data_IF_619687988349
#
_entry.id   IF_619687988349
#
_cell.length_a   1.000
_cell.length_b   1.000
_cell.length_c   1.000
_cell.angle_alpha   90.00
_cell.angle_beta   90.00
_cell.angle_gamma   90.00
#
_symmetry.space_group_name_H-M   'P 1'
#
loop_
_entity.id
_entity.type
_entity.pdbx_description
1 polymer ?
#
# COMPACT_ATOMS: atom_id res chain seq x y z
N UNK A 1 -18.63 -17.51 -12.81
CA UNK A 1 -17.49 -16.59 -13.04
C UNK A 1 -16.84 -15.62 -11.66
N UNK A 2 -15.77 -16.44 -11.49
CA UNK A 2 -15.83 -15.22 -9.92
C UNK A 2 -14.11 -14.54 -10.20
N UNK A 3 -14.25 -13.64 -9.11
CA UNK A 3 -13.10 -12.69 -9.20
C UNK A 3 -12.53 -13.38 -7.64
N UNK A 4 -11.40 -12.79 -7.46
CA UNK A 4 -10.34 -12.30 -6.69
C UNK A 4 -9.92 -11.26 -6.54
N UNK A 5 -10.77 -10.26 -5.47
CA UNK A 5 -10.69 -8.77 -5.22
C UNK A 5 -9.67 -8.33 -4.64
N UNK A 6 -8.51 -7.33 -5.33
CA UNK A 6 -8.20 -6.50 -4.49
C UNK A 6 -9.09 -5.44 -3.83
N UNK A 7 -9.34 -5.24 -2.54
CA UNK A 7 -10.22 -4.72 -1.63
C UNK A 7 -10.18 -3.42 -2.47
N UNK A 8 -11.79 -2.88 -1.87
CA UNK A 8 -12.20 -1.77 -2.15
C UNK A 8 -11.02 -1.15 -1.19
N UNK A 9 -10.74 0.08 -1.90
CA UNK A 9 -10.05 1.27 -0.99
C UNK A 9 -11.02 2.04 0.53
N UNK A 10 -11.11 1.83 1.56
CA UNK A 10 -12.32 1.86 2.52
C UNK A 10 -12.92 3.14 1.58
N UNK A 11 -14.38 3.04 1.68
CA UNK A 11 -14.80 3.81 1.70
C UNK A 11 -14.74 5.19 2.42
N UNK A 12 -14.33 6.67 1.73
CA UNK A 12 -14.01 7.69 2.65
C UNK A 12 -15.21 7.86 3.74
N UNK A 13 -15.03 7.06 4.85
CA UNK A 13 -16.01 7.82 5.69
C UNK A 13 -16.24 9.11 5.85
N UNK A 14 -17.16 10.20 5.12
CA UNK A 14 -17.66 11.48 5.37
C UNK A 14 -17.60 11.94 7.33
N UNK A 15 -16.23 12.15 7.65
CA UNK A 15 -16.21 13.07 8.82
C UNK A 15 -16.93 14.31 8.83
N UNK A 16 -18.75 14.21 9.14
CA UNK A 16 -19.42 15.35 9.88
C UNK A 16 -18.68 15.27 11.27
N UNK A 17 -18.26 16.70 11.58
CA UNK A 17 -17.68 17.32 13.01
C UNK A 17 -18.49 16.85 13.97
N UNK A 18 -17.26 16.91 15.21
CA UNK A 18 -17.25 17.51 15.73
C UNK A 18 -16.39 17.64 16.94
N UNK A 19 -16.36 18.45 18.29
CA UNK A 19 -16.03 19.73 18.51
C UNK A 19 -14.12 20.36 19.01
N UNK A 20 -14.04 21.56 18.55
CA UNK A 20 -12.90 22.12 18.92
C UNK A 20 -13.34 22.33 20.78
N UNK A 21 -12.78 21.89 21.40
CA UNK A 21 -12.34 22.28 23.05
C UNK A 21 -10.71 23.22 22.96
N UNK A 22 -11.33 24.28 23.42
CA UNK A 22 -10.74 25.24 23.69
C UNK A 22 -10.63 25.38 25.54
N UNK A 23 -9.33 25.20 26.18
CA UNK A 23 -9.47 25.26 27.42
C UNK A 23 -8.90 26.52 27.94
N UNK A 24 -9.67 27.37 28.86
CA UNK A 24 -9.40 28.35 29.22
C UNK A 24 -8.65 28.26 30.94
N UNK A 25 -7.27 28.74 31.20
CA UNK A 25 -6.82 28.98 32.86
C UNK A 25 -7.82 29.74 33.44
N UNK A 26 -8.19 29.83 34.49
CA UNK A 26 -9.13 29.95 36.02
C UNK A 26 -8.62 31.90 36.04
N UNK A 27 -7.80 32.29 35.17
CA UNK A 27 -7.47 33.22 35.29
C UNK A 27 -7.21 34.98 34.23
N UNK A 28 -8.23 34.29 33.05
CA UNK A 28 -8.99 34.69 31.95
C UNK A 28 -7.39 35.57 30.96
N UNK A 29 -6.10 35.33 31.56
CA UNK A 29 -4.93 36.21 30.84
C UNK A 29 -4.19 35.47 30.31
N UNK A 30 -4.25 35.49 28.58
CA UNK A 30 -2.47 35.11 27.84
C UNK A 30 -1.61 35.65 28.15
N UNK A 31 -0.61 34.76 29.07
CA UNK A 31 0.93 34.96 30.07
C UNK A 31 1.78 34.31 28.57
N UNK A 32 2.76 35.33 28.47
CA UNK A 32 3.51 34.64 27.71
C UNK A 32 5.24 34.47 28.82
N UNK A 33 5.42 33.24 28.94
CA UNK A 33 6.20 32.81 29.81
C UNK A 33 7.66 33.00 28.74
N UNK A 34 8.36 33.72 28.82
CA UNK A 34 9.96 33.68 28.52
C UNK A 34 11.05 32.65 28.91
N UNK A 35 10.73 31.68 28.64
CA UNK A 35 12.08 30.61 28.93
C UNK A 35 13.55 31.02 28.71
N UNK A 36 14.32 30.86 29.49
CA UNK A 36 15.67 31.68 28.80
C UNK A 36 16.59 30.94 28.27
N UNK A 37 16.63 30.94 27.24
CA UNK A 37 17.55 29.86 26.14
C UNK A 37 18.86 29.85 27.30
N UNK A 38 19.17 28.77 27.20
CA UNK A 38 20.20 27.73 27.73
C UNK A 38 20.82 27.51 26.33
N UNK A 39 22.24 27.65 26.41
CA UNK A 39 23.31 26.83 25.56
C UNK A 39 22.60 25.37 24.63
N UNK A 40 23.05 25.43 23.74
CA UNK A 40 22.57 24.76 22.58
C UNK A 40 22.81 23.49 22.98
N UNK A 41 22.83 22.05 23.33
CA UNK A 41 23.64 20.99 22.90
C UNK A 41 24.40 20.23 21.97
N UNK A 42 25.10 19.75 21.97
CA UNK A 42 26.16 19.37 20.53
C UNK A 42 24.95 18.54 20.12
N UNK A 43 24.60 18.58 18.68
CA UNK A 43 23.61 17.61 17.65
C UNK A 43 24.11 16.11 17.21
N UNK A 44 23.28 15.22 17.80
CA UNK A 44 23.69 13.87 17.19
C UNK A 44 23.60 13.95 15.95
N UNK A 45 24.45 13.73 14.97
CA UNK A 45 24.13 13.67 13.45
C UNK A 45 23.94 12.04 13.07
N UNK A 46 23.69 11.41 13.93
CA UNK A 46 23.87 9.52 13.29
C UNK A 46 22.88 8.85 14.01
N UNK A 47 22.09 8.18 13.21
CA UNK A 47 21.37 7.20 13.81
C UNK A 47 21.59 6.68 14.67
N UNK A 48 22.56 6.24 15.13
CA UNK A 48 22.70 5.85 16.14
C UNK A 48 22.79 6.76 17.69
N UNK A 49 22.95 7.81 17.44
CA UNK A 49 22.44 8.89 18.57
C UNK A 49 21.21 9.08 18.27
N UNK A 50 20.51 9.16 17.56
CA UNK A 50 18.88 9.28 17.61
C UNK A 50 17.89 8.16 18.04
N UNK A 51 18.95 6.78 18.02
CA UNK A 51 17.97 5.59 18.27
C UNK A 51 18.31 5.70 20.36
N UNK A 52 19.89 6.45 20.54
CA UNK A 52 19.78 6.09 21.85
C UNK A 52 19.53 7.23 22.54
N UNK A 53 19.13 8.23 22.07
CA UNK A 53 18.13 9.63 22.76
C UNK A 53 16.30 8.74 22.69
N UNK A 54 15.82 8.25 21.78
CA UNK A 54 14.64 7.48 21.47
C UNK A 54 15.11 6.11 22.64
N UNK A 55 16.14 5.49 23.38
CA UNK A 55 15.94 4.16 24.15
C UNK A 55 15.60 5.40 25.29
N UNK A 56 16.53 6.42 25.71
CA UNK A 56 16.50 7.08 27.38
C UNK A 56 15.24 7.81 27.58
N UNK A 57 14.86 8.23 25.77
CA UNK A 57 13.28 8.79 26.19
C UNK A 57 12.31 7.90 26.79
N UNK A 58 12.22 6.74 26.06
CA UNK A 58 11.20 5.62 26.54
C UNK A 58 11.66 4.90 27.76
N UNK A 59 12.57 5.12 28.53
CA UNK A 59 13.32 4.74 29.85
C UNK A 59 12.91 5.45 30.76
N UNK A 60 12.64 7.00 30.56
CA UNK A 60 12.35 8.12 31.54
C UNK A 60 10.91 7.94 31.47
N UNK A 61 9.80 7.74 30.35
CA UNK A 61 8.57 7.49 30.58
C UNK A 61 8.08 6.39 31.17
N UNK A 62 8.79 5.17 31.40
CA UNK A 62 8.54 3.97 32.30
C UNK A 62 9.27 4.24 33.24
N UNK A 63 9.99 5.01 33.66
CA UNK A 63 10.00 5.45 35.17
C UNK A 63 9.17 6.25 36.01
N UNK A 64 8.67 5.94 37.03
CA UNK A 64 7.34 6.67 37.57
C UNK A 64 7.93 7.92 38.98
N UNK A 65 9.07 8.15 38.84
CA UNK A 65 9.68 9.16 39.44
C UNK A 65 10.34 10.47 38.41
N UNK A 66 10.03 10.28 37.05
CA UNK A 66 10.38 11.33 36.58
C UNK A 66 9.43 12.16 35.96
N UNK A 67 9.68 13.33 36.23
CA UNK A 67 9.03 14.76 36.11
C UNK A 67 8.44 14.70 34.79
N UNK A 68 6.93 15.44 34.70
CA UNK A 68 6.98 15.94 33.46
C UNK A 68 7.52 16.88 32.32
N UNK A 69 7.90 17.62 33.52
CA UNK A 69 9.16 18.65 32.69
C UNK A 69 10.27 17.80 32.13
N UNK A 70 10.92 17.00 32.60
CA UNK A 70 12.37 16.07 32.24
C UNK A 70 11.85 15.66 31.33
N UNK A 71 10.79 14.86 31.17
CA UNK A 71 9.99 14.21 29.64
C UNK A 71 9.53 15.20 28.51
N UNK A 72 9.19 16.45 28.81
CA UNK A 72 9.14 17.73 27.84
C UNK A 72 10.90 17.80 26.99
N UNK A 73 11.32 18.35 28.27
CA UNK A 73 12.58 18.72 27.77
C UNK A 73 13.67 17.64 26.94
N UNK A 74 13.31 16.40 27.38
CA UNK A 74 14.32 15.10 26.77
C UNK A 74 13.76 14.96 25.48
N UNK A 75 11.92 15.10 25.14
CA UNK A 75 11.34 14.79 24.28
C UNK A 75 11.60 15.79 23.18
N UNK A 76 11.24 17.49 23.61
CA UNK A 76 11.84 18.64 22.52
C UNK A 76 13.82 18.33 22.59
N UNK A 77 14.51 17.68 22.89
CA UNK A 77 15.80 17.33 22.43
C UNK A 77 15.90 16.40 21.30
N UNK A 78 15.21 15.19 21.89
CA UNK A 78 14.91 14.23 20.54
C UNK A 78 14.48 15.10 19.62
N UNK A 79 12.92 15.40 19.37
CA UNK A 79 12.28 16.21 18.42
C UNK A 79 13.23 17.24 17.34
N UNK A 80 14.11 17.76 17.95
CA UNK A 80 14.88 19.32 17.91
C UNK A 80 16.72 19.06 17.42
N UNK A 81 16.31 17.18 17.76
CA UNK A 81 17.54 16.57 17.27
C UNK A 81 17.45 16.13 15.64
N UNK A 82 15.51 16.22 15.38
CA UNK A 82 15.06 15.65 14.14
C UNK A 82 15.29 16.47 12.84
N UNK A 83 16.19 16.49 11.88
CA UNK A 83 16.32 17.71 10.99
C UNK A 83 14.78 18.12 10.96
N UNK A 84 14.91 19.92 11.46
CA UNK A 84 13.61 20.49 10.89
C UNK A 84 14.15 20.81 9.16
N UNK A 85 12.64 20.77 8.66
CA UNK A 85 12.65 21.01 6.85
C UNK A 85 13.28 22.23 6.39
N UNK A 86 13.98 22.91 7.39
CA UNK A 86 14.36 24.58 7.00
C UNK A 86 16.20 24.10 6.80
N UNK A 87 16.88 23.16 6.84
CA UNK A 87 18.06 22.61 6.98
C UNK A 87 17.76 21.95 5.92
N UNK A 88 18.65 22.17 4.39
CA UNK A 88 18.80 21.85 3.02
C UNK A 88 19.39 20.75 3.20
N UNK A 89 19.26 19.59 4.61
CA UNK A 89 19.44 18.13 4.82
C UNK A 89 18.96 17.28 5.10
N UNK A 90 17.76 17.86 4.10
CA UNK A 90 16.82 16.16 3.94
C UNK A 90 17.82 15.58 2.80
N UNK A 91 18.17 14.53 3.50
CA UNK A 91 19.39 13.91 2.34
C UNK A 91 18.54 13.58 1.47
N UNK A 92 19.32 13.35 -0.16
CA UNK A 92 19.07 13.58 -1.75
C UNK A 92 17.53 12.52 -1.27
N UNK A 93 16.52 12.55 -1.67
CA UNK A 93 14.98 11.14 -1.69
C UNK A 93 15.67 10.75 -3.47
N UNK A 94 15.99 9.31 -2.80
CA UNK A 94 16.56 8.57 -3.80
C UNK A 94 15.20 8.38 -4.98
N UNK A 95 14.96 9.35 -5.84
CA UNK A 95 13.90 9.12 -6.72
C UNK A 95 14.49 8.40 -8.22
N UNK A 96 15.79 7.93 -8.08
CA UNK A 96 16.08 7.09 -8.96
C UNK A 96 15.39 6.00 -10.26
N UNK A 97 15.28 6.26 -11.15
CA UNK A 97 14.30 5.23 -12.12
C UNK A 97 12.85 5.60 -12.08
N UNK A 98 12.43 6.56 -11.23
CA UNK A 98 11.46 6.94 -10.69
C UNK A 98 10.75 8.06 -11.87
N UNK A 99 10.26 7.83 -13.60
CA UNK A 99 9.88 8.48 -14.11
C UNK A 99 8.50 9.55 -13.99
N UNK A 100 8.18 10.31 -14.19
CA UNK A 100 7.01 11.51 -13.79
C UNK A 100 6.33 11.05 -14.68
N UNK A 101 5.49 10.19 -14.71
CA UNK A 101 4.40 10.03 -15.55
C UNK A 101 4.20 10.98 -16.47
N UNK A 102 3.93 10.04 -18.11
CA UNK A 102 3.92 11.06 -19.21
C UNK A 102 2.72 10.78 -19.93
N UNK A 103 1.56 11.25 -19.89
CA UNK A 103 0.10 11.42 -19.98
C UNK A 103 -0.26 10.96 -21.66
N UNK A 104 0.82 11.15 -22.39
CA UNK A 104 0.67 10.69 -23.55
C UNK A 104 0.97 9.49 -24.07
N UNK A 105 2.18 9.27 -23.71
CA UNK A 105 2.73 7.17 -23.76
C UNK A 105 2.51 6.18 -22.55
N UNK A 106 1.71 6.55 -21.43
CA UNK A 106 2.07 5.97 -20.32
C UNK A 106 0.47 5.90 -19.31
N UNK A 107 -0.74 5.38 -20.26
CA UNK A 107 -2.15 5.02 -19.54
C UNK A 107 -2.66 3.88 -19.91
N UNK A 108 -2.02 2.79 -20.06
CA UNK A 108 -2.40 1.49 -21.22
C UNK A 108 -1.49 0.69 -20.12
N UNK A 109 -2.04 -0.53 -20.37
CA UNK A 109 -1.74 -1.99 -19.85
C UNK A 109 -0.12 -2.03 -20.12
N UNK A 110 -0.06 -2.03 -21.50
CA UNK A 110 1.37 -1.78 -22.18
C UNK A 110 2.25 -1.47 -21.54
N UNK A 111 1.83 0.08 -21.35
CA UNK A 111 3.21 0.35 -20.68
C UNK A 111 3.14 0.24 -19.25
N UNK A 112 2.35 0.14 -18.70
CA UNK A 112 2.92 -0.62 -17.36
C UNK A 112 3.36 -2.26 -17.56
N UNK A 113 3.19 -3.06 -18.51
CA UNK A 113 3.65 -4.07 -18.33
C UNK A 113 5.35 -3.95 -18.74
N UNK A 114 5.43 -2.83 -20.03
CA UNK A 114 6.79 -2.60 -20.74
C UNK A 114 7.51 -2.13 -19.23
N UNK A 115 7.36 -0.97 -18.61
CA UNK A 115 8.11 -0.47 -17.39
C UNK A 115 7.79 -1.41 -16.44
N UNK A 116 7.15 -2.42 -16.02
CA UNK A 116 7.49 -3.49 -14.98
C UNK A 116 8.73 -4.34 -15.55
N UNK A 117 8.87 -4.61 -16.76
CA UNK A 117 9.85 -5.54 -17.64
C UNK A 117 11.16 -4.57 -17.12
N UNK A 118 11.41 -3.15 -17.79
CA UNK A 118 12.48 -2.69 -17.86
C UNK A 118 12.70 -1.85 -15.84
N UNK A 119 12.19 -2.15 -15.50
CA UNK A 119 12.50 -1.61 -13.57
C UNK A 119 12.92 -3.14 -13.13
N UNK A 120 12.16 -4.23 -13.70
CA UNK A 120 13.22 -5.82 -13.61
C UNK A 120 14.85 -5.74 -14.00
N UNK A 121 14.64 -5.12 -15.02
CA UNK A 121 15.92 -5.45 -15.41
C UNK A 121 17.33 -4.69 -14.83
N UNK A 122 17.04 -3.09 -15.12
CA UNK A 122 17.61 -2.01 -14.11
C UNK A 122 17.93 -2.83 -13.20
N UNK A 123 17.07 -2.99 -12.33
CA UNK A 123 17.17 -3.01 -10.56
C UNK A 123 18.49 -4.75 -10.96
N UNK A 124 18.07 -5.70 -11.65
CA UNK A 124 19.07 -6.75 -11.78
C UNK A 124 20.04 -6.18 -12.22
N UNK A 125 20.15 -5.72 -13.39
CA UNK A 125 21.84 -4.80 -14.00
C UNK A 125 22.19 -3.99 -12.82
N UNK A 126 21.63 -3.36 -12.10
CA UNK A 126 22.65 -2.31 -10.94
C UNK A 126 22.42 -2.82 -9.74
N UNK A 127 21.85 -3.77 -9.39
CA UNK A 127 22.18 -4.24 -7.84
C UNK A 127 23.00 -5.54 -8.19
N UNK A 128 22.92 -6.24 -8.88
CA UNK A 128 23.17 -7.67 -9.62
C UNK A 128 22.45 -8.58 -8.51
N UNK A 129 21.03 -8.44 -8.11
CA UNK A 129 20.34 -9.31 -7.38
C UNK A 129 19.22 -9.42 -8.86
N UNK A 130 19.28 -10.93 -8.94
CA UNK A 130 17.93 -11.27 -9.66
C UNK A 130 16.56 -10.61 -9.27
N UNK A 131 15.17 -10.92 -10.11
CA UNK A 131 13.99 -10.84 -9.49
C UNK A 131 13.48 -12.01 -8.72
N UNK A 132 13.14 -11.74 -7.80
CA UNK A 132 12.67 -13.26 -7.08
C UNK A 132 11.83 -13.81 -8.15
N UNK A 133 11.86 -15.17 -7.51
CA UNK A 133 10.96 -16.07 -8.61
C UNK A 133 9.51 -15.96 -8.58
N UNK A 134 9.12 -15.37 -7.55
CA UNK A 134 7.14 -14.95 -7.49
C UNK A 134 7.04 -14.07 -8.35
N UNK A 135 8.15 -12.77 -8.08
CA UNK A 135 7.89 -11.75 -9.11
C UNK A 135 7.70 -11.81 -10.44
N UNK A 136 8.87 -12.24 -10.62
CA UNK A 136 9.04 -12.93 -12.09
C UNK A 136 8.17 -13.83 -12.61
N UNK A 137 7.56 -14.46 -12.03
CA UNK A 137 6.32 -15.73 -12.78
C UNK A 137 5.30 -14.98 -12.43
N UNK A 138 4.79 -13.87 -11.55
CA UNK A 138 3.67 -13.27 -11.33
C UNK A 138 3.35 -12.30 -12.61
N UNK A 139 4.90 -11.48 -12.81
CA UNK A 139 4.92 -10.87 -14.19
C UNK A 139 4.74 -11.42 -15.21
N UNK A 140 4.96 -12.57 -15.91
CA UNK A 140 5.35 -13.66 -16.87
C UNK A 140 3.40 -14.42 -17.02
N UNK A 141 2.82 -14.64 -15.79
CA UNK A 141 1.75 -15.09 -15.83
C UNK A 141 0.81 -14.04 -16.87
N UNK A 142 0.78 -12.83 -15.78
CA UNK A 142 0.18 -11.55 -16.37
C UNK A 142 0.52 -10.90 -17.77
N UNK A 143 1.81 -11.26 -17.93
CA UNK A 143 2.02 -11.26 -19.75
C UNK A 143 1.47 -11.95 -20.38
N UNK A 144 1.69 -13.28 -19.88
CA UNK A 144 0.87 -14.36 -21.06
C UNK A 144 -0.42 -13.90 -21.16
N UNK A 145 -1.78 -13.45 -20.04
CA UNK A 145 -2.74 -12.95 -20.16
C UNK A 145 -2.87 -11.49 -20.98
N UNK A 146 -1.96 -10.61 -20.68
CA UNK A 146 -2.09 -9.65 -21.76
C UNK A 146 -1.56 -10.23 -22.82
N UNK A 147 -0.44 -10.86 -23.11
CA UNK A 147 -0.83 -11.17 -25.20
C UNK A 147 -1.83 -11.78 -25.28
N UNK A 148 -2.51 -12.74 -24.03
CA UNK A 148 -3.44 -13.29 -25.15
C UNK A 148 -5.20 -12.37 -25.39
N UNK A 149 -4.63 -10.53 -24.73
CA UNK A 149 -5.99 -10.14 -24.62
C UNK A 149 -6.78 -10.13 -23.42
N UNK A 150 -6.51 -10.59 -22.56
CA UNK A 150 -7.05 -11.00 -21.42
C UNK A 150 -7.13 -9.79 -20.15
N UNK A 151 -5.88 -9.26 -20.34
CA UNK A 151 -5.72 -8.33 -19.31
C UNK A 151 -6.16 -6.56 -20.02
N UNK A 152 -6.71 -6.13 -19.36
CA UNK A 152 -7.38 -4.72 -20.09
C UNK A 152 -7.54 -3.69 -18.72
N UNK A 153 -8.47 -2.65 -19.55
CA UNK A 153 -9.07 -1.30 -18.07
C UNK A 153 -10.46 -2.04 -18.56
N UNK A 154 -11.42 -1.95 -17.33
CA UNK A 154 -12.90 -2.37 -17.16
C UNK A 154 -13.62 -0.82 -17.89
N UNK A 155 -13.69 -1.56 -19.07
CA UNK A 155 -14.60 -0.01 -20.11
C UNK A 155 -15.96 -0.76 -19.95
N UNK A 156 -16.38 -1.88 -18.72
CA UNK A 156 -17.56 -2.68 -19.32
C UNK A 156 -18.52 -2.22 -18.07
N UNK A 157 -17.10 -1.79 -16.94
CA UNK A 157 -18.52 -1.31 -15.07
C UNK A 157 -18.47 -3.11 -15.11
N UNK A 158 -17.84 -3.66 -14.71
CA UNK A 158 -17.77 -4.93 -14.29
C UNK A 158 -17.07 -4.93 -12.51
N UNK A 159 -16.13 -4.04 -12.20
CA UNK A 159 -15.67 -3.76 -11.29
C UNK A 159 -16.48 -2.53 -10.81
N UNK A 160 -16.59 -2.55 -9.44
CA UNK A 160 -17.00 -1.80 -8.77
C UNK A 160 -15.87 -0.52 -8.63
N UNK A 161 -16.65 0.63 -8.28
CA UNK A 161 -15.61 1.94 -8.21
C UNK A 161 -14.42 1.97 -7.29
N UNK A 162 -14.20 1.13 -6.08
CA UNK A 162 -13.25 1.40 -4.86
C UNK A 162 -12.13 -0.19 -5.58
N UNK A 163 -12.73 -1.23 -6.30
CA UNK A 163 -11.98 -2.31 -7.15
C UNK A 163 -10.94 -1.49 -8.14
N UNK A 164 -9.55 -1.61 -7.66
CA UNK A 164 -8.76 -1.15 -8.95
C UNK A 164 -8.06 -2.27 -9.64
N UNK A 165 -8.34 -3.22 -9.49
CA UNK A 165 -7.56 -4.92 -10.02
C UNK A 165 -8.83 -5.97 -9.54
N UNK A 166 -8.63 -6.85 -10.87
CA UNK A 166 -9.59 -7.88 -10.39
C UNK A 166 -8.90 -9.24 -11.34
N UNK A 167 -8.27 -10.51 -10.81
CA UNK A 167 -8.19 -11.56 -11.56
C UNK A 167 -9.40 -12.19 -11.40
N UNK A 168 -9.58 -12.86 -12.75
CA UNK A 168 -11.40 -13.31 -12.76
C UNK A 168 -10.56 -14.56 -13.60
N UNK A 169 -11.68 -15.69 -12.78
CA UNK A 169 -11.26 -17.16 -13.46
C UNK A 169 -12.39 -17.74 -13.29
N UNK A 170 -12.35 -18.81 -13.71
CA UNK A 170 -13.39 -20.07 -13.59
C UNK A 170 -12.89 -21.42 -12.80
N UNK A 171 -13.30 -22.60 -12.23
CA UNK A 171 -12.98 -23.46 -12.00
C UNK A 171 -11.87 -24.22 -12.13
N UNK A 172 -11.36 -23.82 -14.08
CA UNK A 172 -10.82 -24.70 -14.92
C UNK A 172 -10.09 -23.45 -15.72
N UNK A 173 -10.10 -22.34 -15.60
CA UNK A 173 -9.21 -21.18 -16.55
C UNK A 173 -9.50 -20.11 -16.16
N UNK A 174 -8.45 -19.18 -16.58
CA UNK A 174 -8.36 -18.08 -16.46
C UNK A 174 -9.69 -17.57 -17.16
N UNK A 175 -9.94 -16.16 -16.68
CA UNK A 175 -10.62 -15.46 -17.62
C UNK A 175 -9.71 -14.06 -18.29
N UNK A 176 -9.28 -13.69 -17.10
CA UNK A 176 -8.49 -11.91 -16.48
C UNK A 176 -8.38 -11.70 -16.22
N UNK A 177 -7.58 -10.81 -16.32
CA UNK A 177 -7.24 -9.31 -15.07
C UNK A 177 -7.98 -7.97 -15.73
N UNK A 178 -8.44 -7.40 -14.64
CA UNK A 178 -9.43 -6.27 -15.29
C UNK A 178 -8.81 -4.91 -14.56
N UNK A 179 -8.23 -3.70 -14.79
CA UNK A 179 -8.02 -2.95 -13.65
C UNK A 179 -9.56 -1.66 -14.34
N UNK A 180 -10.05 -1.32 -12.95
CA UNK A 180 -10.92 -0.10 -13.01
C UNK A 180 -10.38 1.18 -13.77
N UNK A 181 -11.14 1.35 -14.36
CA UNK A 181 -11.01 2.88 -15.18
C UNK A 181 -10.30 4.05 -14.34
N UNK A 182 -10.42 4.20 -13.17
CA UNK A 182 -10.07 4.81 -12.07
C UNK A 182 -8.48 4.83 -11.74
N UNK A 183 -7.93 3.48 -12.17
CA UNK A 183 -6.44 2.60 -12.06
C UNK A 183 -5.38 4.18 -12.56
N UNK A 184 -6.17 4.53 -14.41
CA UNK A 184 -5.80 5.67 -15.18
C UNK A 184 -5.05 6.58 -14.57
N UNK A 185 -5.90 6.99 -13.43
CA UNK A 185 -5.57 8.45 -12.55
C UNK A 185 -4.62 7.82 -11.39
N UNK A 186 -4.81 6.50 -11.34
CA UNK A 186 -2.82 6.80 -10.29
C UNK A 186 -2.32 6.37 -11.25
N UNK A 187 -2.26 5.92 -12.38
CA UNK A 187 -0.83 5.80 -13.51
C UNK A 187 -0.63 7.32 -13.47
N UNK A 188 -2.05 8.01 -13.71
CA UNK A 188 -1.62 9.19 -14.28
C UNK A 188 -0.32 10.44 -13.10
N UNK A 189 -0.32 9.64 -11.74
CA UNK A 189 -0.27 10.59 -10.69
C UNK A 189 1.00 9.85 -9.65
N UNK A 190 0.85 8.34 -10.25
CA UNK A 190 1.99 8.02 -9.70
C UNK A 190 3.55 7.18 -10.84
N UNK A 191 2.95 7.18 -11.94
CA UNK A 191 3.81 6.51 -12.75
C UNK A 191 3.36 5.39 -12.64
N UNK A 192 3.86 4.72 -13.98
CA UNK A 192 3.43 2.89 -14.25
C UNK A 192 4.24 1.78 -13.10
N UNK A 193 5.28 2.54 -12.68
CA UNK A 193 6.00 1.60 -12.03
C UNK A 193 5.47 1.46 -10.38
N UNK A 194 5.02 2.00 -10.02
CA UNK A 194 4.06 2.49 -8.69
C UNK A 194 2.76 2.08 -8.95
N UNK A 195 1.96 1.93 -10.00
CA UNK A 195 0.53 1.13 -10.81
C UNK A 195 1.09 -0.47 -10.80
N UNK A 196 2.07 -0.89 -10.64
CA UNK A 196 2.18 -1.81 -11.45
C UNK A 196 2.47 -3.16 -10.28
N UNK A 197 2.34 -2.22 -8.93
CA UNK A 197 2.16 -3.37 -7.57
C UNK A 197 0.67 -3.69 -7.83
N UNK A 198 -0.48 -3.07 -8.11
CA UNK A 198 -1.53 -4.27 -9.05
C UNK A 198 -1.12 -4.98 -9.98
N UNK A 199 -1.22 -5.06 -10.76
CA UNK A 199 -0.43 -5.54 -11.94
C UNK A 199 0.30 -6.90 -11.38
N UNK A 200 1.17 -6.64 -10.75
CA UNK A 200 2.11 -8.16 -9.79
C UNK A 200 1.03 -8.58 -8.76
N UNK A 201 0.29 -7.96 -8.42
CA UNK A 201 -0.86 -8.77 -7.35
C UNK A 201 -1.70 -9.50 -7.72
N UNK A 202 -1.98 -8.78 -9.15
CA UNK A 202 -3.43 -9.85 -10.02
C UNK A 202 -1.94 -10.82 -10.69
N UNK A 203 -1.17 -10.55 -10.85
CA UNK A 203 -0.41 -11.91 -11.43
C UNK A 203 -0.22 -12.77 -10.95
N UNK A 204 0.16 -12.74 -9.52
CA UNK A 204 0.33 -13.58 -8.85
C UNK A 204 -0.71 -14.71 -8.38
N UNK A 205 -2.65 -13.86 -8.22
CA UNK A 205 -3.19 -14.82 -8.52
C UNK A 205 -3.44 -15.45 -9.77
N UNK A 206 -3.13 -14.89 -11.21
CA UNK A 206 -3.17 -15.69 -11.87
C UNK A 206 -2.08 -16.99 -11.55
N UNK A 207 -1.09 -16.68 -11.70
CA UNK A 207 0.08 -17.23 -11.15
C UNK A 207 -0.60 -18.94 -10.20
N UNK A 208 -1.07 -18.42 -8.55
CA UNK A 208 -1.56 -19.34 -8.24
C UNK A 208 -2.76 -19.80 -8.43
N UNK A 209 -3.65 -19.83 -9.13
CA UNK A 209 -4.62 -20.58 -10.06
C UNK A 209 -3.73 -21.58 -10.90
N UNK A 210 -2.72 -20.96 -11.56
CA UNK A 210 -2.37 -21.84 -12.51
C UNK A 210 -1.43 -23.23 -12.23
N UNK A 211 -0.86 -22.74 -10.87
CA UNK A 211 -0.08 -23.83 -9.92
C UNK A 211 -0.91 -24.53 -9.07
N UNK A 212 -2.77 -24.58 -9.28
CA UNK A 212 -3.51 -24.81 -8.40
C UNK A 212 -3.99 -24.89 -6.71
N UNK A 213 -2.91 -23.62 -6.33
CA UNK A 213 -3.03 -23.27 -5.12
C UNK A 213 -3.58 -21.86 -4.37
N UNK A 214 -4.68 -21.29 -6.18
CA UNK A 214 -5.47 -20.18 -5.28
C UNK A 214 -6.77 -21.73 -5.11
N UNK A 215 -7.64 -21.12 -4.38
CA UNK A 215 -8.97 -22.13 -4.32
C UNK A 215 -10.20 -20.74 -3.46
N UNK A 216 -10.88 -20.57 -4.54
CA UNK A 216 -12.01 -20.36 -4.60
C UNK A 216 -12.96 -19.99 -3.12
N UNK A 217 -12.65 -21.11 -2.26
CA UNK A 217 -13.28 -21.04 -0.81
C UNK A 217 -11.75 -20.28 0.39
N UNK A 218 -10.94 -20.42 0.28
CA UNK A 218 -9.56 -20.23 0.98
C UNK A 218 -9.39 -18.82 0.11
N UNK A 219 -10.07 -17.33 0.20
CA UNK A 219 -9.78 -16.35 -0.51
C UNK A 219 -8.29 -15.71 0.21
N UNK A 220 -8.52 -15.65 2.13
CA UNK A 220 -7.57 -15.17 2.58
C UNK A 220 -5.96 -15.47 2.28
N UNK A 221 -6.16 -16.75 2.11
CA UNK A 221 -4.87 -17.55 1.86
C UNK A 221 -4.78 -17.10 -0.03
N UNK A 222 -5.39 -16.84 -0.76
CA UNK A 222 -4.54 -16.18 -1.74
C UNK A 222 -4.21 -14.78 -1.77
N UNK A 223 -4.67 -13.54 -0.89
CA UNK A 223 -4.77 -12.40 -0.60
C UNK A 223 -3.05 -12.54 -0.05
N UNK A 224 -3.14 -13.09 1.11
CA UNK A 224 -1.28 -13.51 1.64
C UNK A 224 -0.66 -13.64 0.79
N UNK A 225 -0.47 -14.56 -0.19
CA UNK A 225 0.19 -14.76 -1.29
C UNK A 225 0.50 -13.58 -2.22
N UNK A 226 -0.70 -12.90 -3.08
CA UNK A 226 -0.68 -12.06 -3.85
C UNK A 226 0.26 -10.72 -2.86
N UNK A 227 -0.49 -10.22 -1.72
CA UNK A 227 -0.51 -9.50 -1.11
C UNK A 227 1.52 -9.28 -0.88
N UNK A 228 2.07 -10.87 -0.47
CA UNK A 228 3.69 -11.06 -0.22
C UNK A 228 4.09 -10.48 -1.54
N UNK A 229 3.61 -11.01 -2.73
CA UNK A 229 4.62 -10.96 -3.71
C UNK A 229 4.45 -9.49 -4.32
N UNK A 230 3.01 -8.68 -4.63
CA UNK A 230 3.52 -7.49 -4.25
C UNK A 230 4.38 -6.34 -2.86
N UNK A 231 4.38 -6.79 -2.01
CA UNK A 231 5.31 -6.66 -1.16
C UNK A 231 6.92 -6.48 -1.63
N UNK A 232 7.32 -7.83 -2.09
CA UNK A 232 8.59 -8.04 -3.22
C UNK A 232 9.19 -6.95 -3.69
N UNK A 233 7.61 -6.91 -5.01
CA UNK A 233 7.37 -5.66 -5.56
C UNK A 233 8.02 -4.50 -5.33
N UNK A 234 7.54 -4.57 -4.47
CA UNK A 234 7.26 -2.49 -3.69
C UNK A 234 8.98 -2.71 -3.54
N UNK A 235 9.61 -3.42 -2.42
CA UNK A 235 11.14 -3.79 -1.91
C UNK A 235 12.17 -3.90 -3.20
N UNK A 236 11.22 -4.37 -4.58
CA UNK A 236 12.49 -4.19 -5.27
C UNK A 236 12.17 -2.80 -6.41
N UNK A 237 11.25 -2.25 -6.19
CA UNK A 237 10.70 -0.56 -6.81
C UNK A 237 11.40 0.50 -6.08
N UNK A 238 11.18 -0.19 -4.46
CA UNK A 238 11.63 1.07 -3.77
C UNK A 238 12.13 0.96 -2.18
N UNK A 239 12.99 -0.27 -2.69
CA UNK A 239 13.75 -0.82 -1.25
C UNK A 239 14.13 0.23 0.31
N UNK A 240 13.85 1.32 0.21
CA UNK A 240 14.28 2.04 1.48
C UNK A 240 12.82 2.84 1.27
N UNK A 241 11.73 2.53 0.46
CA UNK A 241 10.57 3.58 0.80
C UNK A 241 10.47 4.81 0.82
N UNK A 242 11.52 5.50 0.55
CA UNK A 242 11.77 6.68 -0.05
C UNK A 242 10.96 7.29 -1.49
N UNK A 243 11.23 6.34 -2.07
CA UNK A 243 9.35 6.96 -3.12
C UNK A 243 8.52 7.07 -2.53
N UNK A 244 7.73 5.92 -2.24
CA UNK A 244 6.68 5.81 -1.54
C UNK A 244 6.27 7.22 -0.61
N UNK A 245 7.03 7.46 0.49
CA UNK A 245 7.30 8.45 1.36
C UNK A 245 7.22 9.89 1.29
N UNK A 246 7.98 9.86 0.06
CA UNK A 246 7.79 11.50 -0.52
C UNK A 246 6.34 11.31 -1.67
N UNK A 247 6.25 10.43 -2.15
CA UNK A 247 5.06 10.56 -2.98
C UNK A 247 3.86 10.78 -2.02
N UNK A 248 3.78 10.42 -0.65
CA UNK A 248 2.61 10.45 0.63
C UNK A 248 2.68 11.87 0.90
N UNK A 249 3.83 12.03 0.77
CA UNK A 249 4.27 13.58 1.73
C UNK A 249 3.98 14.94 1.15
N UNK A 250 4.45 14.42 -0.71
CA UNK A 250 4.16 15.60 -2.00
C UNK A 250 2.81 15.87 -2.10
N UNK A 251 2.29 15.24 -2.17
CA UNK A 251 0.58 14.89 -3.25
C UNK A 251 -0.76 14.52 -2.08
N UNK A 252 0.08 14.28 -1.22
CA UNK A 252 -1.16 13.83 -0.25
C UNK A 252 -1.48 14.91 1.10
N UNK A 253 0.01 15.20 1.20
CA UNK A 253 0.28 16.32 2.88
C UNK A 253 0.85 15.27 3.73
N UNK A 254 0.19 13.97 4.20
CA UNK A 254 0.34 12.90 5.23
C UNK A 254 1.46 13.12 5.52
N UNK A 255 1.44 13.34 7.37
CA UNK A 255 2.84 13.75 8.00
C UNK A 255 3.21 15.44 7.96
N UNK A 256 2.12 16.60 7.12
CA UNK A 256 2.91 17.62 7.23
C UNK A 256 1.72 18.88 7.87
N UNK A 257 2.15 19.32 8.99
CA UNK A 257 0.76 19.97 9.64
C UNK A 257 0.59 21.28 8.48
N UNK A 258 -1.51 21.32 8.33
CA UNK A 258 -1.82 22.37 7.70
C UNK A 258 -1.82 22.13 5.98
N UNK A 259 -1.26 20.85 5.50
CA UNK A 259 -0.70 20.72 3.99
C UNK A 259 -2.22 20.14 3.39
N UNK A 260 -2.52 20.85 2.56
CA UNK A 260 -3.46 20.71 1.87
C UNK A 260 -3.28 19.27 0.56
N UNK A 261 -4.00 18.33 0.75
CA UNK A 261 -3.41 17.14 -0.48
C UNK A 261 -3.85 17.86 -2.07
N UNK A 262 -2.80 17.05 -2.70
CA UNK A 262 -3.19 18.02 -3.90
C UNK A 262 -3.37 16.91 -5.09
N UNK A 263 -3.39 15.47 -4.85
CA UNK A 263 -3.83 14.58 -5.72
C UNK A 263 -5.37 14.42 -4.86
N UNK A 264 -5.68 13.69 -5.59
CA UNK A 264 -7.70 13.07 -5.49
C UNK A 264 -7.29 11.84 -4.70
N UNK A 265 -8.35 11.85 -3.37
CA UNK A 265 -8.37 10.81 -2.65
C UNK A 265 -7.97 9.40 -3.05
N UNK A 266 -8.37 9.05 -4.28
CA UNK A 266 -8.16 7.48 -4.50
C UNK A 266 -6.43 7.52 -4.50
N UNK A 267 -5.91 8.41 -5.03
CA UNK A 267 -4.28 8.92 -5.10
C UNK A 267 -3.85 8.79 -3.82
N UNK A 268 -4.36 9.09 -2.62
CA UNK A 268 -3.73 9.28 -1.60
C UNK A 268 -4.13 7.81 -0.86
N UNK A 269 -5.27 7.46 -0.98
CA UNK A 269 -5.81 5.84 -0.46
C UNK A 269 -4.83 5.10 -1.30
N UNK A 270 -4.74 4.60 -2.05
CA UNK A 270 -3.54 3.91 -2.80
C UNK A 270 -2.37 3.81 -2.58
N UNK A 271 -1.85 5.06 -2.18
CA UNK A 271 -0.61 5.12 -1.77
C UNK A 271 -0.31 5.13 0.11
N UNK A 272 -1.63 5.01 0.78
CA UNK A 272 -1.54 5.14 2.01
C UNK A 272 -2.02 2.79 1.99
N UNK A 273 -2.63 2.53 0.79
CA UNK A 273 -2.73 1.28 0.44
C UNK A 273 -1.33 0.09 0.43
N UNK A 274 -0.72 0.85 -0.48
CA UNK A 274 1.03 0.74 -0.76
C UNK A 274 1.86 0.58 1.03
N UNK A 275 1.42 1.63 1.39
CA UNK A 275 2.30 2.13 2.97
C UNK A 275 1.83 1.10 3.99
N UNK A 276 0.95 0.92 3.99
CA UNK A 276 0.07 -0.59 4.66
C UNK A 276 0.64 -1.64 3.55
N UNK A 277 0.84 -2.46 2.83
CA UNK A 277 1.66 -3.29 2.24
C UNK A 277 3.21 -3.50 2.97
N UNK A 278 3.51 -2.50 2.88
CA UNK A 278 5.22 -2.25 3.53
C UNK A 278 4.88 -1.98 5.00
N UNK A 279 4.50 -2.04 5.84
CA UNK A 279 4.22 -2.06 7.30
C UNK A 279 4.04 -3.30 7.67
N UNK A 280 3.39 -3.91 6.90
CA UNK A 280 2.69 -5.20 7.75
C UNK A 280 4.15 -6.18 6.87
N UNK A 281 4.30 -6.44 5.53
CA UNK A 281 5.58 -6.93 4.79
C UNK A 281 6.92 -6.65 5.73
N UNK A 282 7.52 -5.58 6.13
CA UNK A 282 8.64 -5.60 7.05
C UNK A 282 8.46 -6.07 8.34
N UNK A 283 7.28 -6.51 8.88
CA UNK A 283 6.76 -7.51 9.97
C UNK A 283 6.62 -9.00 9.92
N UNK A 284 6.57 -9.24 8.29
CA UNK A 284 5.85 -10.74 7.91
C UNK A 284 4.36 -11.09 8.47
N UNK A 285 3.88 -9.71 8.28
CA UNK A 285 2.13 -10.03 9.28
C UNK A 285 0.62 -9.92 8.07
N UNK A 286 1.68 -10.43 6.59
CA UNK A 286 0.64 -10.55 5.76
C UNK A 286 -0.89 -11.05 6.24
N UNK A 287 -1.41 -11.74 6.99
CA UNK A 287 -2.57 -12.24 7.84
C UNK A 287 -3.24 -11.23 8.53
N UNK A 288 -2.72 -10.28 9.41
CA UNK A 288 -2.73 -9.17 9.61
C UNK A 288 -3.41 -8.28 8.60
N UNK A 289 -2.56 -7.88 7.48
CA UNK A 289 -3.37 -6.91 6.40
C UNK A 289 -3.98 -7.39 6.16
N UNK A 290 -4.31 -9.20 5.55
CA UNK A 290 -5.67 -9.40 4.72
C UNK A 290 -6.87 -8.99 5.69
N UNK A 291 -6.76 -9.66 7.35
CA UNK A 291 -7.63 -9.44 8.10
C UNK A 291 -8.16 -7.93 7.86
N UNK A 292 -7.38 -7.23 7.99
CA UNK A 292 -7.44 -5.39 8.56
C UNK A 292 -8.07 -5.43 6.65
N UNK A 293 -7.85 -5.19 5.60
CA UNK A 293 -8.52 -4.52 4.72
C UNK A 293 -9.99 -5.95 4.24
N UNK A 294 -10.25 -6.40 5.61
CA UNK A 294 -11.94 -7.11 5.61
C UNK A 294 -11.88 -8.44 4.60
N UNK A 295 -11.12 -8.79 3.96
CA UNK A 295 -10.79 -10.56 3.40
C UNK A 295 -11.61 -11.13 4.37
N UNK A 296 -12.67 -12.12 3.85
CA UNK A 296 -13.03 -13.57 4.44
C UNK A 296 -13.18 -14.47 3.39
N UNK A 297 -12.71 -15.61 3.71
CA UNK A 297 -13.31 -16.61 3.41
C UNK A 297 -14.24 -16.85 3.09
N UNK A 298 -14.45 -18.13 1.82
CA UNK A 298 -16.06 -18.09 1.46
C UNK A 298 -16.67 -18.87 2.55
N UNK A 299 -18.35 -19.35 2.42
CA UNK A 299 -18.91 -20.58 3.14
C UNK A 299 -19.23 -21.63 1.99
N UNK A 300 -18.97 -21.68 0.67
CA UNK A 300 -19.27 -22.43 -0.38
C UNK A 300 -18.35 -22.21 -1.03
N UNK A 301 -17.77 -23.39 -2.45
CA UNK A 301 -17.27 -23.14 -3.48
C UNK A 301 -18.16 -22.42 -4.55
N UNK A 302 -18.10 -21.31 -4.89
CA UNK A 302 -19.10 -20.87 -6.16
C UNK A 302 -18.57 -21.53 -7.22
N UNK A 303 -18.01 -22.79 -7.74
CA UNK A 303 -17.79 -23.44 -9.07
C UNK A 303 -18.41 -24.58 -8.16
N UNK A 304 -19.08 -25.16 -7.59
CA UNK A 304 -20.09 -26.15 -7.19
C UNK A 304 -21.05 -25.91 -7.72
N UNK A 305 -21.50 -26.57 -8.55
CA UNK A 305 -23.15 -26.58 -9.46
C UNK A 305 -23.48 -27.29 -8.03
N UNK A 306 -24.49 -26.67 -7.81
CA UNK A 306 -25.89 -27.75 -7.22
C UNK A 306 -26.56 -28.64 -7.37
N UNK A 307 -26.27 -29.51 -7.20
CA UNK A 307 -26.36 -30.92 -7.67
C UNK A 307 -28.27 -30.82 -7.49
N UNK A 308 -28.64 -31.07 -8.98
CA UNK A 308 -30.34 -30.86 -8.59
C UNK A 308 -30.49 -32.10 -7.50
N UNK A 309 -31.26 -32.05 -6.97
CA UNK A 309 -32.52 -32.48 -6.16
C UNK A 309 -32.33 -33.94 -6.80
N UNK A 310 -32.25 -35.21 -6.27
CA UNK A 310 -32.28 -36.41 -7.02
C UNK A 310 -33.79 -36.61 -7.39
N UNK A 311 -34.10 -36.30 -8.75
CA UNK A 311 -35.69 -36.81 -9.10
C UNK A 311 -36.20 -37.26 -8.22
N UNK A 312 -37.07 -37.35 -8.14
CA UNK A 312 -38.05 -37.62 -7.07
C UNK A 312 -38.65 -39.09 -7.77
N UNK A 313 -38.26 -40.35 -7.46
CA UNK A 313 -38.45 -41.56 -8.30
C UNK A 313 -39.70 -41.72 -7.81
N UNK A 314 -40.56 -41.82 -8.87
CA UNK A 314 -41.64 -42.97 -9.41
C UNK A 314 -43.08 -42.41 -9.02
N UNK A 315 -43.46 -41.51 -9.63
CA UNK A 315 -44.93 -42.07 -10.03
C UNK A 315 -45.53 -42.50 -11.06
N UNK A 316 -45.40 -44.14 -11.84
CA UNK A 316 -45.93 -44.35 -12.75
C UNK A 316 -47.30 -44.17 -12.74
N UNK A 317 -48.38 -43.56 -13.10
CA UNK A 317 -49.50 -43.70 -13.31
C UNK A 317 -50.18 -45.22 -13.78
N UNK A 318 -50.71 -46.31 -12.66
CA UNK A 318 -51.30 -47.46 -13.02
C UNK A 318 -53.12 -47.04 -13.35
#
# INVERSE_FOLDING_TARGET
>A
MVGVFCPALPAAAELEGAPVVSVMGDDGRYGQQVVAMSAAPEQPTSVTGIKNETDELRDAVLDPNTSNTQLYEQASALFGAIPRRDSSRMGSVNLHGWEKPDPATNMDVQGMMTRTKEHMLRSWSEHKVPPKPEILEAYQYGGGLHAAGLMSYDTKGKLTKNQLGAYLYTATSAVGILFNDAFRVLQAWLGDELASATLIHEGAHARDHANGSLNPVEVRKGEVQAFRTEFEWLKTLDPRGEKLAWARTTYCGIGVPNARAKAPGLVCEYLQHLAKIQYHGERNDFDGLVEQLGYADRKENPFQTVSDPPDAAGKSPG
#
